data_IF_551492842099
#
_entry.id   IF_551492842099
#
_cell.length_a   1.000
_cell.length_b   1.000
_cell.length_c   1.000
_cell.angle_alpha   90.00
_cell.angle_beta   90.00
_cell.angle_gamma   90.00
#
_symmetry.space_group_name_H-M   'P 1'
#
loop_
_entity.id
_entity.type
_entity.pdbx_description
1 polymer ?
#
# COMPACT_ATOMS: atom_id res chain seq x y z
N UNK A 1 -12.87 32.16 -11.63
CA UNK A 1 -11.94 32.93 -10.96
C UNK A 1 -11.50 32.20 -9.50
N UNK A 2 -12.08 32.32 -8.60
CA UNK A 2 -11.70 32.23 -6.82
C UNK A 2 -11.61 30.56 -6.73
N UNK A 3 -11.82 29.75 -7.69
CA UNK A 3 -12.01 28.46 -7.93
C UNK A 3 -10.90 28.14 -8.13
N UNK A 4 -10.24 28.77 -8.92
CA UNK A 4 -8.83 28.37 -9.62
C UNK A 4 -7.73 28.78 -9.23
N UNK A 5 -8.15 30.34 -7.96
CA UNK A 5 -6.71 30.41 -7.05
C UNK A 5 -7.09 29.76 -6.13
N UNK A 6 -7.89 28.99 -5.58
CA UNK A 6 -7.80 28.10 -4.34
C UNK A 6 -7.18 26.74 -4.88
N UNK A 7 -7.87 26.14 -6.12
CA UNK A 7 -6.86 24.85 -6.48
C UNK A 7 -5.07 25.18 -6.68
N UNK A 8 -4.74 26.48 -6.86
CA UNK A 8 -3.36 26.49 -7.06
C UNK A 8 -3.28 26.29 -5.78
N UNK A 9 -2.84 26.98 -4.69
CA UNK A 9 -2.70 27.50 -3.39
C UNK A 9 -2.81 25.98 -2.65
N UNK A 10 -3.65 24.90 -2.61
CA UNK A 10 -3.50 23.69 -2.35
C UNK A 10 -2.56 22.53 -3.13
N UNK A 11 -2.27 23.00 -4.30
CA UNK A 11 -1.28 22.24 -5.30
C UNK A 11 0.37 22.70 -4.43
N UNK A 12 0.24 24.36 -4.72
CA UNK A 12 1.35 24.54 -4.37
C UNK A 12 1.83 24.10 -2.51
N UNK A 13 0.60 24.23 -1.59
CA UNK A 13 1.44 23.76 -0.74
C UNK A 13 1.16 21.57 -0.42
N UNK A 14 0.76 21.51 -1.27
CA UNK A 14 1.12 19.79 -1.51
C UNK A 14 2.68 19.76 -2.52
N UNK A 15 3.10 20.23 -3.35
CA UNK A 15 4.54 20.31 -3.18
C UNK A 15 5.31 20.87 -2.13
N UNK A 16 4.89 21.90 -1.47
CA UNK A 16 6.30 22.11 -0.44
C UNK A 16 6.20 20.87 0.35
N UNK A 17 5.07 20.21 0.82
CA UNK A 17 5.04 18.87 1.80
C UNK A 17 5.95 17.99 1.42
N UNK A 18 5.99 17.70 0.05
CA UNK A 18 6.80 16.87 -0.90
C UNK A 18 8.05 17.00 -0.83
N UNK A 19 8.49 18.23 -1.44
CA UNK A 19 10.03 18.64 -1.76
C UNK A 19 10.89 18.40 -0.26
N UNK A 20 11.09 18.86 1.12
CA UNK A 20 11.36 18.82 2.41
C UNK A 20 11.68 17.11 2.45
N UNK A 21 10.84 16.56 2.38
CA UNK A 21 10.71 14.19 2.71
C UNK A 21 12.44 13.96 2.50
N UNK A 22 13.13 13.56 3.51
CA UNK A 22 14.07 12.32 3.45
C UNK A 22 13.69 11.37 2.80
N UNK A 23 14.38 10.67 3.03
CA UNK A 23 14.36 9.12 2.27
C UNK A 23 14.82 8.32 3.15
N UNK A 24 13.57 7.48 3.45
CA UNK A 24 13.80 6.12 4.49
C UNK A 24 14.18 4.70 3.68
N UNK A 25 15.06 4.72 4.26
CA UNK A 25 15.14 3.13 3.51
C UNK A 25 15.60 1.74 4.77
N UNK A 26 14.55 1.38 4.82
CA UNK A 26 14.07 0.08 6.19
C UNK A 26 13.69 -1.14 5.46
N UNK A 27 13.88 -2.28 5.91
CA UNK A 27 13.72 -3.50 5.67
C UNK A 27 13.18 -4.61 7.06
N UNK A 28 12.33 -5.27 6.20
CA UNK A 28 11.74 -6.25 7.65
C UNK A 28 12.10 -7.73 7.23
N UNK A 29 12.49 -7.93 8.54
CA UNK A 29 13.32 -9.22 8.45
C UNK A 29 12.36 -10.36 10.08
N UNK A 30 12.02 -11.08 10.31
CA UNK A 30 11.60 -12.67 11.45
C UNK A 30 11.41 -13.56 10.11
N UNK A 31 10.53 -14.27 11.29
CA UNK A 31 10.05 -15.81 10.80
C UNK A 31 9.06 -15.65 10.16
N UNK A 32 8.70 -16.64 9.13
CA UNK A 32 7.11 -16.76 8.26
C UNK A 32 6.49 -16.05 8.22
N UNK A 33 6.04 -16.38 9.86
CA UNK A 33 4.43 -15.67 10.16
C UNK A 33 4.52 -14.65 11.03
N UNK A 34 5.82 -13.78 10.75
CA UNK A 34 5.60 -12.34 11.71
C UNK A 34 5.19 -11.39 10.76
N UNK A 35 4.35 -11.64 10.05
CA UNK A 35 3.53 -10.81 9.11
C UNK A 35 4.23 -9.85 8.44
N UNK A 36 5.61 -9.91 8.35
CA UNK A 36 6.39 -8.87 7.17
C UNK A 36 5.62 -8.51 6.29
N UNK A 37 5.30 -8.89 5.45
CA UNK A 37 4.44 -8.80 4.36
C UNK A 37 3.12 -7.70 3.93
N UNK A 38 2.37 -8.17 5.48
CA UNK A 38 1.46 -7.40 5.96
C UNK A 38 1.69 -6.39 5.81
N UNK A 39 2.79 -6.00 7.10
CA UNK A 39 3.61 -4.59 7.52
C UNK A 39 3.73 -3.79 5.84
N UNK A 40 4.69 -4.50 5.34
CA UNK A 40 4.96 -3.70 4.24
C UNK A 40 3.85 -3.25 3.70
N UNK A 41 2.82 -3.91 3.51
CA UNK A 41 1.47 -3.81 2.34
C UNK A 41 0.59 -2.60 3.00
N UNK A 42 0.32 -3.32 4.32
CA UNK A 42 -0.60 -1.45 5.15
C UNK A 42 0.63 -0.58 4.85
N UNK A 43 1.83 -0.30 5.25
CA UNK A 43 2.47 0.76 5.47
C UNK A 43 1.90 1.55 3.51
N UNK A 44 2.21 0.78 2.72
CA UNK A 44 1.99 1.24 1.10
C UNK A 44 0.82 1.64 1.37
N UNK A 45 -0.45 0.94 1.86
CA UNK A 45 -2.49 1.10 1.92
C UNK A 45 -1.84 2.54 2.25
N UNK A 46 -1.50 2.95 4.02
CA UNK A 46 -1.61 3.82 4.53
C UNK A 46 -0.76 4.96 4.06
N UNK A 47 0.12 5.37 3.25
CA UNK A 47 0.52 5.72 2.49
C UNK A 47 0.02 6.59 1.51
N UNK A 48 -1.52 6.24 0.84
CA UNK A 48 -2.29 6.42 -0.13
C UNK A 48 -1.38 6.54 -1.49
N UNK A 49 -0.39 5.35 -1.56
CA UNK A 49 0.25 5.09 -2.79
C UNK A 49 -0.14 4.43 -3.91
N UNK A 50 -1.82 3.81 -3.51
CA UNK A 50 -2.06 2.68 -4.12
C UNK A 50 -3.40 3.09 -4.68
N UNK A 51 -3.20 3.17 -6.40
CA UNK A 51 -4.83 4.14 -7.01
C UNK A 51 -5.87 2.85 -6.60
N UNK A 52 -6.94 3.31 -6.74
CA UNK A 52 -8.40 2.79 -6.36
C UNK A 52 -8.55 1.18 -7.45
N UNK A 53 -8.40 1.23 -8.44
CA UNK A 53 -8.19 0.31 -9.22
C UNK A 53 -6.90 -1.10 -8.97
N UNK A 54 -6.09 -0.42 -7.90
CA UNK A 54 -5.17 -1.37 -7.51
C UNK A 54 -5.82 -2.08 -5.80
N UNK A 55 -6.78 -0.87 -5.32
CA UNK A 55 -7.37 -1.44 -4.15
C UNK A 55 -8.46 -2.17 -4.56
N UNK A 56 -9.60 -1.83 -5.39
CA UNK A 56 -10.48 -3.02 -5.63
C UNK A 56 -10.17 -4.19 -6.14
N UNK A 57 -8.48 -4.33 -6.81
CA UNK A 57 -7.80 -5.56 -7.46
C UNK A 57 -7.58 -6.00 -6.14
N UNK A 58 -7.12 -5.49 -5.07
CA UNK A 58 -6.62 -6.24 -3.86
C UNK A 58 -7.64 -6.92 -3.22
N UNK A 59 -9.23 -6.23 -3.45
CA UNK A 59 -10.01 -6.36 -2.58
C UNK A 59 -10.70 -7.38 -2.84
N UNK A 60 -10.96 -7.63 -4.24
CA UNK A 60 -11.25 -8.88 -5.12
C UNK A 60 -10.25 -10.26 -4.84
N UNK A 61 -8.57 -10.51 -4.43
CA UNK A 61 -7.90 -11.00 -4.20
C UNK A 61 -7.77 -11.86 -3.25
N UNK A 62 -8.27 -10.81 -1.79
CA UNK A 62 -8.49 -11.12 -0.55
C UNK A 62 -9.54 -12.18 -0.52
N UNK A 63 -10.68 -11.55 -1.32
CA UNK A 63 -12.09 -12.61 -1.16
C UNK A 63 -11.45 -13.89 -1.40
N UNK A 64 -10.57 -13.93 -2.41
CA UNK A 64 -10.69 -15.52 -3.22
C UNK A 64 -9.57 -15.97 -2.46
N UNK A 65 -8.35 -15.67 -1.72
CA UNK A 65 -7.39 -16.46 -1.70
C UNK A 65 -6.77 -15.36 -0.22
N UNK A 66 -7.46 -14.63 0.89
CA UNK A 66 -6.96 -13.70 1.66
C UNK A 66 -7.07 -15.07 2.78
N UNK A 67 -6.11 -14.31 3.79
CA UNK A 67 -6.12 -15.26 5.13
C UNK A 67 -6.56 -14.25 6.32
N UNK A 68 -7.17 -13.22 6.04
CA UNK A 68 -7.91 -12.43 7.10
C UNK A 68 -8.91 -12.82 7.15
N UNK A 69 -10.26 -12.94 7.76
CA UNK A 69 -11.21 -13.43 7.86
C UNK A 69 -12.02 -11.95 7.33
N UNK A 70 -12.40 -12.02 6.33
CA UNK A 70 -13.27 -10.43 5.58
C UNK A 70 -12.68 -9.23 5.33
N UNK A 71 -11.28 -9.50 6.38
CA UNK A 71 -10.61 -8.17 5.57
C UNK A 71 -9.75 -7.80 4.63
N UNK A 72 -9.20 -6.46 4.50
CA UNK A 72 -8.38 -6.55 2.93
C UNK A 72 -7.05 -7.61 3.54
N UNK A 73 -6.51 -8.14 3.11
CA UNK A 73 -5.17 -8.75 2.97
C UNK A 73 -4.34 -7.98 2.23
N UNK A 74 -3.33 -7.25 3.15
CA UNK A 74 -2.04 -6.52 2.37
C UNK A 74 -1.11 -7.16 2.01
N UNK A 75 -0.77 -8.19 2.46
CA UNK A 75 0.02 -9.17 2.19
C UNK A 75 0.39 -9.79 1.17
N UNK A 76 -0.63 -9.43 0.02
CA UNK A 76 -0.97 -9.96 -1.22
C UNK A 76 -0.53 -8.42 -2.42
N UNK A 77 -0.68 -7.93 -1.86
CA UNK A 77 0.42 -6.36 -2.29
C UNK A 77 1.43 -6.70 -2.81
N UNK A 78 2.51 -7.16 -1.70
CA UNK A 78 3.64 -7.21 -2.17
C UNK A 78 4.49 -9.16 -2.28
N UNK A 79 3.08 -9.89 -2.27
CA UNK A 79 3.68 -10.86 -2.62
C UNK A 79 3.34 -11.54 -4.61
N UNK A 80 4.67 -11.34 -4.96
CA UNK A 80 4.22 -11.17 -6.68
C UNK A 80 4.32 -12.34 -7.23
N UNK A 81 4.99 -13.37 -6.68
CA UNK A 81 4.92 -14.54 -7.58
C UNK A 81 3.65 -15.72 -6.95
N UNK A 82 3.27 -16.06 -8.39
CA UNK A 82 2.51 -17.04 -8.37
C UNK A 82 2.81 -18.39 -6.89
N UNK A 83 3.97 -18.59 -7.35
CA UNK A 83 4.43 -19.67 -6.38
C UNK A 83 4.68 -19.48 -5.04
N UNK A 84 4.79 -17.50 -4.29
CA UNK A 84 4.66 -17.18 -3.38
C UNK A 84 3.14 -17.14 -2.52
N UNK A 85 2.17 -16.92 -3.16
CA UNK A 85 1.17 -16.96 -3.14
C UNK A 85 0.54 -18.19 -3.01
N UNK A 86 0.55 -19.51 -3.57
CA UNK A 86 0.68 -20.69 -3.51
C UNK A 86 0.95 -21.36 -2.24
N UNK A 87 2.35 -21.02 -1.50
CA UNK A 87 2.74 -21.66 -0.44
C UNK A 87 2.65 -20.74 0.46
N UNK A 88 1.64 -19.49 0.73
CA UNK A 88 1.68 -18.17 1.71
C UNK A 88 2.84 -17.64 2.11
N UNK A 89 4.14 -18.01 1.22
CA UNK A 89 5.46 -16.89 1.66
C UNK A 89 5.94 -16.08 0.81
N UNK A 90 6.61 -15.14 1.05
CA UNK A 90 6.80 -14.31 0.26
C UNK A 90 8.39 -14.03 0.18
#
# INVERSE_FOLDING_TARGET
MAHTMVENDAFAAFLRDNEGKDLLRFLTCGSVDDGKSTLIGRLLFDSKKLFEDQLATLQSESEKFGTTEGDIDFALLVDGLVAEREQGIT
#
